data_IF_501498732294
#
_entry.id   IF_501498732294
#
_cell.length_a   1.000
_cell.length_b   1.000
_cell.length_c   1.000
_cell.angle_alpha   90.00
_cell.angle_beta   90.00
_cell.angle_gamma   90.00
#
_symmetry.space_group_name_H-M   'P 1'
#
loop_
_entity.id
_entity.type
_entity.pdbx_description
1 polymer ?
#
# COMPACT_ATOMS: atom_id res chain seq x y z
N UNK A 1 -3.70 -12.70 -8.98
CA UNK A 1 -2.54 -11.90 -8.95
C UNK A 1 -1.61 -12.11 -9.46
N UNK A 2 -0.96 -10.88 -9.90
CA UNK A 2 0.15 -11.03 -11.20
C UNK A 2 1.72 -10.87 -10.52
N UNK A 3 2.24 -10.68 -11.74
CA UNK A 3 3.82 -11.56 -11.78
C UNK A 3 4.30 -10.15 -10.94
N UNK A 4 5.25 -10.45 -10.12
CA UNK A 4 6.20 -9.93 -9.05
C UNK A 4 5.51 -9.31 -8.15
N UNK A 5 4.32 -9.56 -7.60
CA UNK A 5 3.41 -9.24 -6.21
C UNK A 5 4.65 -9.44 -4.71
N UNK A 6 4.54 -8.36 -4.32
CA UNK A 6 5.52 -8.48 -2.85
C UNK A 6 4.41 -8.31 -1.40
N UNK A 7 4.53 -9.75 -1.02
CA UNK A 7 3.56 -8.93 0.04
C UNK A 7 4.25 -9.13 0.88
N UNK A 8 4.48 -8.71 1.95
CA UNK A 8 5.37 -8.50 3.11
C UNK A 8 4.39 -8.56 4.47
N UNK A 9 3.71 -9.83 5.03
CA UNK A 9 2.69 -9.86 5.84
C UNK A 9 2.78 -10.41 7.25
N UNK A 10 4.16 -9.57 7.96
CA UNK A 10 4.66 -9.57 9.37
C UNK A 10 3.44 -8.93 10.33
N UNK A 11 2.71 -8.12 9.27
CA UNK A 11 1.63 -7.35 10.09
C UNK A 11 0.09 -8.41 9.18
N UNK A 12 -0.99 -8.45 9.36
CA UNK A 12 -2.14 -8.82 8.17
C UNK A 12 -2.32 -7.32 7.26
N UNK A 13 -2.22 -8.26 6.30
CA UNK A 13 -2.59 -7.29 4.90
C UNK A 13 -4.17 -8.38 4.75
N UNK A 14 -5.17 -7.20 4.53
CA UNK A 14 -6.45 -7.35 4.27
C UNK A 14 -6.92 -6.97 2.95
N UNK A 15 -7.05 -7.76 1.80
CA UNK A 15 -7.39 -7.63 0.50
C UNK A 15 -9.31 -7.38 0.45
N UNK A 16 -9.85 -6.59 -0.25
CA UNK A 16 -11.32 -7.07 -0.29
C UNK A 16 -11.19 -7.87 -1.40
N UNK A 17 -12.60 -8.02 -2.13
CA UNK A 17 -13.34 -8.04 -2.90
C UNK A 17 -13.17 -7.45 -4.25
N UNK A 18 -12.97 -8.58 -5.73
CA UNK A 18 -13.03 -7.68 -6.68
C UNK A 18 -11.38 -6.84 -7.08
N UNK A 19 -10.45 -6.96 -5.94
CA UNK A 19 -9.27 -6.35 -5.95
C UNK A 19 -8.35 -6.34 -7.38
N UNK A 20 -7.70 -5.65 -8.15
CA UNK A 20 -6.84 -5.73 -9.12
C UNK A 20 -5.77 -5.37 -9.16
N UNK A 21 -4.66 -6.14 -9.13
CA UNK A 21 -3.41 -5.33 -8.68
C UNK A 21 -2.58 -5.79 -9.81
N UNK A 22 -1.78 -4.56 -10.41
CA UNK A 22 -0.49 -5.09 -11.11
C UNK A 22 0.62 -5.58 -10.67
N UNK A 23 1.34 -5.89 -12.02
CA UNK A 23 2.77 -6.00 -11.95
C UNK A 23 3.09 -5.45 -10.95
N UNK A 24 4.44 -5.99 -9.95
CA UNK A 24 5.53 -5.36 -9.42
C UNK A 24 4.52 -4.23 -8.40
N UNK A 25 3.64 -5.07 -7.91
CA UNK A 25 3.31 -4.45 -6.41
C UNK A 25 3.73 -5.07 -5.26
N UNK A 26 4.25 -3.72 -4.61
CA UNK A 26 4.95 -4.12 -2.96
C UNK A 26 4.05 -3.51 -2.06
N UNK A 27 3.25 -4.70 -1.17
CA UNK A 27 2.83 -4.19 -0.06
C UNK A 27 3.55 -4.78 1.14
N UNK A 28 3.97 -3.61 1.82
CA UNK A 28 5.26 -3.57 3.02
C UNK A 28 4.32 -3.20 4.19
N UNK A 29 4.30 -4.10 4.80
CA UNK A 29 3.96 -4.14 6.36
C UNK A 29 5.20 -4.02 8.06
N UNK A 30 6.07 -4.41 7.35
CA UNK A 30 7.44 -4.30 8.17
C UNK A 30 7.81 -2.88 8.60
N UNK A 31 8.11 -2.22 9.35
CA UNK A 31 8.95 -1.12 9.75
C UNK A 31 10.04 -1.49 10.82
N UNK A 32 10.70 -0.13 10.17
CA UNK A 32 12.44 0.08 11.45
C UNK A 32 12.28 1.74 11.71
N UNK A 33 12.65 1.69 13.29
CA UNK A 33 12.81 2.76 13.80
C UNK A 33 13.83 3.48 13.10
N UNK A 34 13.34 4.85 12.66
CA UNK A 34 13.93 5.34 12.56
C UNK A 34 15.21 6.61 13.10
N UNK A 35 15.16 5.77 14.80
CA UNK A 35 16.33 6.65 15.70
C UNK A 35 17.04 5.53 15.34
N UNK A 36 18.98 6.04 14.99
CA UNK A 36 19.77 4.89 14.91
C UNK A 36 20.08 4.41 15.73
N UNK A 37 19.88 4.00 17.54
CA UNK A 37 19.96 3.61 18.51
C UNK A 37 19.33 2.65 18.10
N UNK A 38 18.15 3.02 18.43
CA UNK A 38 16.69 1.92 17.85
C UNK A 38 17.24 0.86 17.05
N UNK A 39 17.12 1.39 15.66
CA UNK A 39 17.30 0.63 14.61
C UNK A 39 18.57 0.01 14.61
N UNK A 40 19.59 -0.19 15.41
CA UNK A 40 20.93 -0.93 15.77
C UNK A 40 20.29 -1.93 16.38
N UNK A 41 19.66 -1.57 17.56
CA UNK A 41 19.43 -2.48 18.64
C UNK A 41 18.51 -3.76 18.15
N UNK A 42 18.21 -3.94 16.80
CA UNK A 42 17.41 -4.15 16.13
C UNK A 42 15.67 -4.37 16.40
N UNK A 43 15.31 -3.50 16.94
CA UNK A 43 13.69 -3.46 16.88
C UNK A 43 13.50 -3.34 15.87
N UNK A 44 12.14 -4.22 15.42
CA UNK A 44 11.05 -4.48 14.26
C UNK A 44 9.64 -4.17 14.64
N UNK A 45 8.92 -3.45 14.35
CA UNK A 45 7.70 -3.29 13.69
C UNK A 45 6.83 -3.74 12.66
N UNK A 46 5.63 -3.70 12.83
CA UNK A 46 4.59 -4.08 11.88
C UNK A 46 3.78 -3.26 11.79
N UNK A 47 2.81 -2.93 10.71
CA UNK A 47 1.37 -2.08 10.34
C UNK A 47 0.92 -2.64 9.84
N UNK A 48 -0.93 -2.97 9.87
CA UNK A 48 -1.53 -3.81 9.03
C UNK A 48 -1.73 -3.08 7.72
N UNK A 49 -1.71 -3.35 6.65
CA UNK A 49 -2.50 -2.89 5.38
C UNK A 49 -4.03 -3.34 5.32
N UNK A 50 -4.47 -2.94 4.59
CA UNK A 50 -6.34 -2.72 4.49
C UNK A 50 -6.50 -2.17 2.93
N UNK A 51 -6.74 -3.24 2.06
CA UNK A 51 -6.89 -2.36 0.50
C UNK A 51 -8.73 -2.92 0.58
N UNK A 52 -9.34 -1.88 0.39
CA UNK A 52 -10.86 -2.56 0.24
C UNK A 52 -11.19 -3.24 -1.41
N UNK A 53 -12.37 -3.17 -1.51
CA UNK A 53 -13.06 -3.94 -2.42
C UNK A 53 -12.75 -3.00 -3.84
N UNK A 54 -13.12 -3.67 -4.73
CA UNK A 54 -12.71 -3.09 -6.41
C UNK A 54 -11.90 -2.40 -6.25
N UNK A 55 -10.49 -2.13 -5.73
CA UNK A 55 -9.16 -1.75 -5.53
C UNK A 55 -8.86 -1.59 -6.88
N UNK A 56 -8.23 -0.87 -7.78
CA UNK A 56 -7.14 -1.44 -8.78
C UNK A 56 -5.85 -0.76 -8.44
N UNK A 57 -5.00 -1.28 -8.16
CA UNK A 57 -3.44 -0.61 -8.04
C UNK A 57 -2.80 -1.33 -9.38
N UNK A 58 -2.73 -0.10 -9.61
CA UNK A 58 -1.17 -0.28 -10.85
C UNK A 58 -0.17 -0.56 -10.85
N UNK A 59 0.55 -1.22 -12.01
CA UNK A 59 1.82 -2.19 -11.72
C UNK A 59 2.67 -0.77 -11.04
N UNK A 60 3.47 -1.76 -10.71
CA UNK A 60 5.15 -0.84 -9.88
C UNK A 60 4.13 -0.02 -8.35
N UNK A 61 2.82 0.04 -8.01
CA UNK A 61 2.38 0.65 -7.00
C UNK A 61 2.94 0.18 -5.73
N UNK A 62 3.67 0.83 -4.87
CA UNK A 62 4.01 0.39 -3.48
C UNK A 62 3.34 1.17 -2.42
N UNK A 63 2.27 -0.20 -1.13
CA UNK A 63 1.95 0.36 -0.09
C UNK A 63 2.54 0.77 0.93
N UNK A 64 2.65 1.23 1.93
CA UNK A 64 3.29 1.33 3.08
C UNK A 64 2.98 0.89 4.11
N UNK A 65 3.55 0.91 5.42
CA UNK A 65 2.84 -0.12 6.89
C UNK A 65 1.97 1.04 7.05
N UNK A 66 0.84 0.59 7.59
CA UNK A 66 -0.24 0.77 8.35
C UNK A 66 -1.55 1.66 7.26
N UNK A 67 -1.61 1.88 6.18
CA UNK A 67 -1.92 2.23 5.19
C UNK A 67 -3.20 1.36 5.03
N UNK A 68 -4.48 2.50 4.75
CA UNK A 68 -5.96 1.73 4.02
C UNK A 68 -6.33 2.30 2.93
N UNK A 69 -6.07 1.62 2.13
CA UNK A 69 -7.09 2.23 0.66
C UNK A 69 -8.39 1.95 0.83
N UNK A 70 -9.56 3.04 0.79
CA UNK A 70 -10.84 2.85 0.53
C UNK A 70 -11.15 2.30 -0.91
N UNK A 71 -12.74 1.57 -0.82
CA UNK A 71 -13.03 1.00 -1.56
C UNK A 71 -13.15 2.07 -2.83
N UNK A 72 -13.60 1.28 -4.16
CA UNK A 72 -13.13 1.62 -5.28
C UNK A 72 -12.24 2.55 -6.01
N UNK A 73 -11.08 2.75 -5.16
CA UNK A 73 -10.24 3.62 -5.24
C UNK A 73 -8.90 2.91 -6.25
N UNK A 74 -9.03 3.82 -7.04
CA UNK A 74 -7.36 3.27 -8.27
C UNK A 74 -6.14 3.89 -7.77
N UNK A 75 -5.14 3.52 -8.01
CA UNK A 75 -3.91 3.91 -7.84
C UNK A 75 -2.90 3.86 -8.94
N UNK A 76 -2.59 5.43 -9.53
CA UNK A 76 -1.84 5.14 -10.70
C UNK A 76 -0.65 4.06 -10.51
N UNK A 77 0.16 3.38 -11.65
CA UNK A 77 1.29 2.66 -11.88
C UNK A 77 2.32 3.68 -11.20
N UNK A 78 3.25 2.69 -10.63
CA UNK A 78 4.39 3.63 -9.90
C UNK A 78 4.60 4.60 -8.67
N UNK A 79 3.11 5.07 -8.19
CA UNK A 79 2.85 5.36 -7.15
C UNK A 79 3.34 4.56 -5.76
N UNK A 80 3.63 5.61 -4.93
CA UNK A 80 3.92 5.08 -3.67
C UNK A 80 2.66 5.84 -2.51
N UNK A 81 2.29 4.76 -2.09
CA UNK A 81 0.97 5.04 -1.03
C UNK A 81 1.35 5.54 -0.28
N UNK A 82 1.74 6.73 0.84
CA UNK A 82 2.23 6.49 2.55
C UNK A 82 1.47 7.35 3.41
N UNK A 83 0.13 7.45 3.08
CA UNK A 83 -1.20 7.60 3.48
C UNK A 83 -2.39 7.10 3.84
N UNK A 84 -3.18 7.07 4.17
CA UNK A 84 -4.36 6.13 4.01
C UNK A 84 -5.25 7.09 2.74
N UNK A 85 -5.87 6.32 1.53
CA UNK A 85 -6.57 6.92 0.42
C UNK A 85 -8.25 6.77 1.21
N UNK A 86 -8.85 7.94 0.55
CA UNK A 86 -10.43 7.88 0.81
C UNK A 86 -11.04 6.67 -0.55
N UNK A 87 -12.15 6.37 -0.01
CA UNK A 87 -12.89 5.64 -1.42
C UNK A 87 -13.19 6.59 -2.65
N UNK A 88 -13.39 6.10 -3.61
CA UNK A 88 -14.07 6.51 -4.61
C UNK A 88 -13.34 7.75 -5.70
N UNK A 89 -11.87 7.24 -5.60
CA UNK A 89 -10.57 8.01 -5.68
C UNK A 89 -10.04 7.84 -6.98
N UNK A 90 -9.24 8.68 -7.75
CA UNK A 90 -8.00 8.16 -8.60
C UNK A 90 -7.09 8.73 -7.91
N UNK A 91 -5.56 8.59 -7.51
CA UNK A 91 -4.72 8.83 -6.51
C UNK A 91 -3.62 8.30 -7.53
N UNK A 92 -2.59 9.00 -7.67
CA UNK A 92 -1.60 8.85 -7.94
C UNK A 92 -0.16 9.68 -7.10
N UNK A 93 1.16 8.80 -8.07
CA UNK A 93 2.47 9.93 -7.62
C UNK A 93 3.29 9.68 -6.19
N UNK A 94 4.18 10.04 -6.21
CA UNK A 94 5.18 9.50 -5.37
C UNK A 94 5.65 11.26 -4.54
N UNK A 95 4.94 11.20 -3.12
CA UNK A 95 3.55 10.40 -2.23
C UNK A 95 2.61 10.61 -3.10
N UNK A 96 2.13 9.26 -3.14
CA UNK A 96 0.48 9.34 -3.95
C UNK A 96 -0.66 10.46 -3.59
N UNK A 97 -1.30 11.09 -4.05
CA UNK A 97 -2.70 12.00 -3.95
C UNK A 97 -3.77 11.83 -4.47
N UNK A 98 -4.49 12.62 -4.18
CA UNK A 98 -5.96 12.32 -4.93
C UNK A 98 -5.91 13.27 -6.26
N UNK A 99 -6.17 12.62 -7.27
CA UNK A 99 -6.03 13.52 -8.16
C UNK A 99 -7.51 13.88 -8.89
N UNK A 100 -8.15 13.02 -8.61
CA UNK A 100 -9.80 13.08 -8.83
C UNK A 100 -11.01 12.38 -8.12
N UNK A 101 -11.92 12.10 -7.87
CA UNK A 101 -13.08 11.53 -7.92
C UNK A 101 -13.24 10.72 -8.92
N UNK A 102 -13.65 9.98 -8.42
CA UNK A 102 -14.42 8.83 -9.25
C UNK A 102 -16.09 9.40 -10.19
#
# INVERSE_FOLDING_TARGET
MNYGLVALDVASIAIGDDVQIGPNVQLLTPTHPIDPDTRRAKWEAAEPIAIGGNVWLGGGVIVLPGVTIGENTVVGAGSIVTKDLPADVVAAGNPARVVRSL
#
